data_IF_798547505185
#
_entry.id   IF_798547505185
#
_cell.length_a   1.000
_cell.length_b   1.000
_cell.length_c   1.000
_cell.angle_alpha   90.00
_cell.angle_beta   90.00
_cell.angle_gamma   90.00
#
_symmetry.space_group_name_H-M   'P 1'
#
loop_
_entity.id
_entity.type
_entity.pdbx_description
1 polymer ?
#
# COMPACT_ATOMS: atom_id res chain seq x y z
N UNK A 1 22.47 14.45 12.53
CA UNK A 1 22.80 12.88 11.67
C UNK A 1 22.98 13.18 9.86
N UNK A 2 23.78 12.58 9.56
CA UNK A 2 23.85 12.62 8.07
C UNK A 2 22.63 11.52 7.30
N UNK A 3 21.79 12.21 6.50
CA UNK A 3 21.02 11.42 5.98
C UNK A 3 21.72 10.64 4.74
N UNK A 4 21.48 9.47 5.08
CA UNK A 4 21.57 8.53 4.09
C UNK A 4 21.04 9.13 2.30
N UNK A 5 21.74 8.89 1.54
CA UNK A 5 21.49 9.19 -0.41
C UNK A 5 20.08 8.08 0.19
N UNK A 6 19.03 8.25 -1.39
CA UNK A 6 17.97 7.78 -1.34
C UNK A 6 18.86 6.50 -1.90
N UNK A 7 19.16 6.61 -3.06
CA UNK A 7 20.06 5.14 -3.82
C UNK A 7 20.77 4.61 -2.51
N UNK A 8 21.43 4.86 -1.95
CA UNK A 8 22.39 4.15 -0.68
C UNK A 8 21.07 3.18 0.30
N UNK A 9 20.02 4.12 0.50
CA UNK A 9 18.94 3.41 1.22
C UNK A 9 18.51 2.43 0.42
N UNK A 10 18.16 2.41 -0.71
CA UNK A 10 17.66 1.90 -1.54
C UNK A 10 18.23 0.17 -2.02
N UNK A 11 19.49 0.54 -2.13
CA UNK A 11 20.30 -0.17 -2.46
C UNK A 11 20.68 -1.53 -0.98
N UNK A 12 20.97 -0.66 0.09
CA UNK A 12 21.27 -1.27 1.40
C UNK A 12 19.44 -2.28 1.86
N UNK A 13 18.37 -1.71 1.44
CA UNK A 13 17.06 -2.48 1.43
C UNK A 13 16.98 -3.67 0.71
N UNK A 14 17.46 -3.62 -0.20
CA UNK A 14 17.13 -4.73 -1.25
C UNK A 14 18.26 -5.49 -1.06
N UNK A 15 19.84 -5.39 -0.74
CA UNK A 15 20.63 -6.28 -0.28
C UNK A 15 20.10 -6.74 1.09
N UNK A 16 19.05 -6.83 2.43
CA UNK A 16 18.98 -6.88 3.08
C UNK A 16 17.72 -7.57 2.70
N UNK A 17 17.14 -7.68 1.93
CA UNK A 17 15.91 -8.75 0.88
C UNK A 17 16.49 -10.05 0.38
N UNK A 18 17.76 -9.86 -0.27
CA UNK A 18 18.38 -11.00 -0.78
C UNK A 18 19.26 -11.40 -0.22
N UNK A 19 19.48 -11.15 1.06
CA UNK A 19 20.65 -11.82 2.23
C UNK A 19 19.17 -12.76 3.02
N UNK A 20 17.97 -12.90 3.46
CA UNK A 20 16.98 -13.61 3.50
C UNK A 20 16.67 -14.66 2.97
N UNK A 21 17.02 -14.40 1.06
CA UNK A 21 16.50 -15.67 0.07
C UNK A 21 17.72 -16.69 0.49
N UNK A 22 19.00 -16.13 0.43
CA UNK A 22 20.11 -16.84 0.10
C UNK A 22 21.01 -17.33 1.12
N UNK A 23 20.93 -17.06 2.83
CA UNK A 23 21.29 -17.39 3.51
C UNK A 23 20.98 -18.11 4.39
N UNK A 24 19.55 -18.66 4.62
CA UNK A 24 18.44 -19.21 5.40
C UNK A 24 18.95 -18.88 7.04
N UNK A 25 19.74 -17.55 7.23
CA UNK A 25 19.69 -17.06 8.42
C UNK A 25 18.99 -15.84 8.64
N UNK A 26 17.64 -15.76 8.94
CA UNK A 26 17.04 -14.84 9.20
C UNK A 26 17.66 -13.99 10.18
N UNK A 27 18.29 -14.22 10.96
CA UNK A 27 19.30 -13.82 12.03
C UNK A 27 19.95 -12.22 11.37
N UNK A 28 21.08 -12.71 10.11
CA UNK A 28 21.52 -11.78 9.48
C UNK A 28 20.58 -10.73 8.63
N UNK A 29 19.65 -11.16 8.38
CA UNK A 29 18.08 -10.32 7.63
C UNK A 29 17.55 -9.46 8.76
N UNK A 30 17.60 -9.62 10.16
CA UNK A 30 17.04 -9.24 11.24
C UNK A 30 17.82 -8.24 11.81
N UNK A 31 19.35 -8.35 11.70
CA UNK A 31 20.31 -7.20 11.70
C UNK A 31 20.79 -6.43 11.05
N UNK A 32 20.54 -6.59 9.75
CA UNK A 32 20.44 -5.78 8.73
C UNK A 32 19.67 -5.02 8.15
N UNK A 33 18.47 -4.95 8.80
CA UNK A 33 17.19 -4.27 8.69
C UNK A 33 16.88 -3.45 10.02
N UNK A 34 17.58 -3.57 11.22
CA UNK A 34 17.39 -3.37 12.31
C UNK A 34 18.59 -1.93 11.99
N UNK A 35 19.45 -2.40 11.53
CA UNK A 35 20.84 -1.13 11.16
C UNK A 35 20.18 -0.22 10.34
N UNK A 36 19.63 -0.09 9.45
CA UNK A 36 18.75 0.30 8.50
C UNK A 36 17.63 1.13 9.45
N UNK A 37 17.33 0.45 10.10
CA UNK A 37 16.21 1.39 11.21
C UNK A 37 16.57 2.39 12.05
N UNK A 38 17.90 2.32 12.14
CA UNK A 38 18.64 3.10 13.49
C UNK A 38 18.73 4.12 12.13
N UNK A 39 19.56 3.89 11.00
CA UNK A 39 20.07 4.70 9.60
C UNK A 39 19.40 5.48 9.35
N UNK A 40 17.93 5.06 8.84
CA UNK A 40 16.90 6.28 8.39
C UNK A 40 15.26 5.89 9.07
N UNK A 41 15.00 6.08 10.25
CA UNK A 41 13.88 5.68 10.86
C UNK A 41 12.52 6.01 10.19
N UNK A 42 12.26 6.95 9.16
CA UNK A 42 11.46 7.27 8.75
C UNK A 42 11.32 6.50 7.31
N UNK A 43 12.04 5.33 7.16
CA UNK A 43 12.04 4.46 6.05
C UNK A 43 10.83 3.42 6.07
N UNK A 44 9.40 3.83 5.60
CA UNK A 44 8.42 2.85 6.02
C UNK A 44 8.65 1.38 5.48
N UNK A 45 9.25 1.35 3.91
CA UNK A 45 9.03 0.18 3.51
C UNK A 45 9.99 -0.66 4.48
N UNK A 46 11.08 -0.25 5.32
CA UNK A 46 11.99 -1.37 6.18
C UNK A 46 11.01 -1.54 6.78
N UNK A 47 10.54 -0.35 7.89
CA UNK A 47 9.87 -0.50 9.57
C UNK A 47 9.20 -1.54 9.32
N UNK A 48 8.37 -1.61 7.81
CA UNK A 48 7.34 -2.96 7.92
C UNK A 48 7.85 -3.85 7.76
N UNK A 49 8.83 -4.22 6.64
CA UNK A 49 9.53 -5.56 6.91
C UNK A 49 10.10 -6.11 7.78
N UNK A 50 11.19 -5.15 8.75
CA UNK A 50 10.83 -5.59 9.74
C UNK A 50 10.28 -5.78 10.60
N UNK A 51 9.41 -4.90 10.91
CA UNK A 51 8.15 -5.64 11.95
C UNK A 51 7.59 -6.86 11.55
N UNK A 52 7.28 -7.63 10.47
CA UNK A 52 6.84 -8.63 9.57
C UNK A 52 8.04 -9.75 9.83
N UNK A 53 9.35 -9.61 9.56
CA UNK A 53 10.57 -10.93 10.12
C UNK A 53 10.65 -11.00 11.26
N UNK A 54 10.59 -9.98 12.37
CA UNK A 54 10.27 -10.20 14.16
C UNK A 54 9.72 -11.41 13.99
N UNK A 55 8.36 -10.91 13.63
CA UNK A 55 7.37 -11.73 14.20
C UNK A 55 7.74 -13.42 13.38
N UNK A 56 8.24 -13.77 12.39
CA UNK A 56 8.83 -14.91 11.57
C UNK A 56 9.74 -15.57 12.49
N UNK A 57 10.93 -14.68 12.72
CA UNK A 57 12.06 -15.36 13.25
C UNK A 57 12.30 -15.58 14.56
N UNK A 58 13.00 -16.64 15.15
CA UNK A 58 13.02 -17.08 16.25
C UNK A 58 14.68 -16.27 16.83
N UNK A 59 14.19 -15.38 17.49
CA UNK A 59 15.65 -14.91 17.80
C UNK A 59 16.30 -15.30 19.28
N UNK A 60 17.17 -16.51 19.37
CA UNK A 60 17.69 -17.07 20.45
C UNK A 60 17.98 -15.98 21.68
N UNK A 61 17.31 -16.09 23.32
CA UNK A 61 17.66 -15.49 24.62
C UNK A 61 16.36 -13.93 24.05
N UNK A 62 15.61 -13.73 23.09
CA UNK A 62 14.60 -12.87 23.10
C UNK A 62 13.45 -13.12 23.63
N UNK A 63 12.94 -12.48 24.59
CA UNK A 63 11.14 -12.62 24.91
C UNK A 63 10.32 -12.27 24.04
N UNK A 64 9.36 -12.74 24.18
CA UNK A 64 8.01 -12.73 23.29
C UNK A 64 7.69 -11.37 23.41
N UNK A 65 7.51 -10.53 24.54
CA UNK A 65 7.09 -9.50 24.76
C UNK A 65 7.77 -8.41 24.19
N UNK A 66 8.86 -8.43 24.49
CA UNK A 66 10.08 -7.84 24.38
C UNK A 66 10.11 -7.51 22.56
N UNK A 67 9.88 -8.73 21.78
CA UNK A 67 9.52 -8.52 20.14
C UNK A 67 7.97 -7.91 20.23
N UNK A 68 7.41 -8.46 20.51
CA UNK A 68 6.15 -7.61 19.94
C UNK A 68 6.04 -6.68 20.36
N UNK A 69 6.87 -5.62 21.56
CA UNK A 69 7.27 -4.20 21.79
C UNK A 69 7.83 -3.50 20.78
N UNK A 70 8.94 -4.25 20.40
CA UNK A 70 9.57 -3.71 19.27
C UNK A 70 8.66 -3.71 18.03
N UNK A 71 7.73 -4.43 17.64
CA UNK A 71 7.19 -4.89 16.73
C UNK A 71 5.99 -3.80 16.37
N UNK A 72 5.39 -3.16 17.86
CA UNK A 72 4.30 -2.17 18.02
C UNK A 72 5.10 -1.24 17.46
N UNK A 73 5.91 -0.34 18.41
CA UNK A 73 6.94 0.30 18.19
C UNK A 73 7.25 0.91 16.68
N UNK A 74 7.54 0.13 15.62
CA UNK A 74 8.46 -0.24 14.74
C UNK A 74 6.77 0.17 13.77
N UNK A 75 5.47 -0.42 13.77
CA UNK A 75 4.67 -0.31 12.92
C UNK A 75 4.10 1.10 13.47
N UNK A 76 3.22 1.64 14.80
CA UNK A 76 3.09 2.99 15.31
C UNK A 76 4.65 3.83 14.03
N UNK A 77 5.48 3.81 13.83
CA UNK A 77 6.54 5.00 13.46
C UNK A 77 5.99 4.68 12.21
N UNK A 78 5.98 3.53 11.50
CA UNK A 78 5.43 3.36 10.20
C UNK A 78 4.31 4.17 9.54
N UNK A 79 3.50 3.96 10.25
CA UNK A 79 2.21 4.60 10.26
C UNK A 79 2.44 6.09 10.23
N UNK A 80 3.26 6.98 11.32
CA UNK A 80 3.46 8.17 11.22
C UNK A 80 4.40 8.85 9.90
N UNK A 81 5.63 7.89 9.50
CA UNK A 81 6.31 8.62 8.77
C UNK A 81 5.64 8.29 7.50
N UNK A 82 4.58 7.26 6.90
CA UNK A 82 4.33 7.30 5.86
C UNK A 82 3.14 8.16 5.56
N UNK A 83 2.64 9.00 6.66
CA UNK A 83 1.11 9.86 6.72
C UNK A 83 0.34 9.09 6.71
N UNK A 84 -0.24 8.00 7.52
CA UNK A 84 -0.65 6.84 7.61
C UNK A 84 -1.11 6.33 6.46
N UNK A 85 -0.73 5.52 5.61
CA UNK A 85 -0.09 4.83 4.66
C UNK A 85 -1.35 3.98 4.52
N UNK A 86 -2.10 3.54 3.86
CA UNK A 86 -2.90 1.94 3.90
C UNK A 86 -2.67 0.52 4.47
N UNK A 87 -1.07 0.36 4.04
CA UNK A 87 -0.63 -0.84 4.20
C UNK A 87 -0.26 -0.72 5.56
N UNK A 88 0.78 0.68 5.82
CA UNK A 88 0.71 0.59 7.80
C UNK A 88 -0.36 0.80 8.88
N UNK A 89 -1.01 1.61 8.08
CA UNK A 89 -2.73 1.24 9.36
C UNK A 89 -2.97 0.05 9.04
N UNK A 90 -2.92 -1.07 7.98
CA UNK A 90 -3.80 -2.31 8.07
C UNK A 90 -2.64 -3.30 9.04
N UNK A 91 -1.45 -3.17 8.77
CA UNK A 91 -0.54 -4.23 9.47
C UNK A 91 -0.85 -3.85 11.04
N UNK A 92 -0.73 -2.27 11.41
CA UNK A 92 -0.68 -2.16 12.56
C UNK A 92 -2.35 -2.72 13.10
N UNK A 93 -3.12 -2.74 12.24
CA UNK A 93 -4.29 -2.56 12.68
C UNK A 93 -4.22 -4.55 13.03
N UNK A 94 -3.98 -5.18 12.30
CA UNK A 94 -3.83 -6.23 12.42
C UNK A 94 -2.76 -6.93 13.78
N UNK A 95 -2.07 -6.61 13.59
CA UNK A 95 -1.25 -6.30 14.93
C UNK A 95 -1.99 -6.42 16.12
N UNK A 96 -2.73 -4.96 16.15
CA UNK A 96 -2.95 -4.72 17.45
C UNK A 96 -4.31 -5.56 17.96
N UNK A 97 -4.75 -6.24 16.50
CA UNK A 97 -6.21 -7.37 16.67
C UNK A 97 -5.93 -8.61 17.63
N UNK A 98 -4.68 -9.05 16.79
CA UNK A 98 -4.10 -10.44 17.04
C UNK A 98 -3.05 -10.58 18.13
N UNK A 99 -2.26 -9.58 18.44
CA UNK A 99 -0.95 -9.70 19.60
C UNK A 99 -1.34 -8.66 20.69
N UNK A 100 -2.06 -7.52 20.49
CA UNK A 100 -3.06 -6.73 21.71
C UNK A 100 -4.09 -6.72 22.60
N UNK A 101 -4.55 -7.57 21.78
CA UNK A 101 -6.30 -7.90 21.89
C UNK A 101 -6.86 -6.35 22.28
N UNK A 102 -6.58 -5.38 21.29
CA UNK A 102 -6.93 -4.04 21.30
C UNK A 102 -8.28 -4.02 19.68
N UNK A 103 -9.30 -4.69 19.76
CA UNK A 103 -9.64 -5.31 18.31
C UNK A 103 -10.38 -3.97 17.97
N UNK A 104 -11.10 -3.09 19.14
CA UNK A 104 -11.70 -1.53 18.99
C UNK A 104 -11.09 -0.60 18.07
N UNK A 105 -9.77 -0.13 18.73
CA UNK A 105 -8.45 0.63 17.53
C UNK A 105 -7.98 -0.30 16.37
N UNK A 106 -7.67 -1.56 16.69
CA UNK A 106 -7.63 -2.34 15.60
C UNK A 106 -8.79 -2.05 14.45
N UNK A 107 -10.05 -2.28 14.85
CA UNK A 107 -11.03 -2.02 13.74
C UNK A 107 -11.30 -0.38 13.18
N UNK A 108 -10.72 0.59 13.84
CA UNK A 108 -10.45 2.06 13.48
C UNK A 108 -9.27 2.31 12.22
N UNK A 109 -8.39 1.18 12.59
CA UNK A 109 -7.24 1.73 11.77
C UNK A 109 -7.65 0.76 10.16
N UNK A 110 -7.87 -0.40 10.60
CA UNK A 110 -8.32 -1.23 9.08
C UNK A 110 -9.40 -0.60 8.53
N UNK A 111 -10.50 0.41 9.03
CA UNK A 111 -11.52 0.91 8.40
C UNK A 111 -10.96 2.35 7.13
N UNK A 112 -9.98 2.89 8.23
CA UNK A 112 -8.95 4.26 7.59
C UNK A 112 -8.28 3.55 6.47
N UNK A 113 -7.49 2.30 6.64
CA UNK A 113 -6.41 2.14 5.64
C UNK A 113 -7.38 1.48 4.81
N UNK A 114 -8.43 0.87 4.98
CA UNK A 114 -9.21 0.06 3.35
C UNK A 114 -10.27 1.59 3.09
N UNK A 115 -10.14 2.60 3.70
CA UNK A 115 -10.65 3.71 3.01
C UNK A 115 -9.41 4.39 2.07
N UNK A 116 -8.22 4.88 2.47
CA UNK A 116 -7.23 4.74 1.62
C UNK A 116 -6.59 4.17 0.57
N UNK A 117 -7.34 2.75 0.74
CA UNK A 117 -7.02 1.80 -0.42
C UNK A 117 -8.04 1.82 -1.47
N UNK A 118 -9.05 1.65 -1.22
CA UNK A 118 -9.93 2.19 -2.09
C UNK A 118 -9.98 3.76 -2.77
N UNK A 119 -9.45 4.63 -2.15
CA UNK A 119 -9.58 5.84 -2.58
C UNK A 119 -7.93 5.75 -3.75
N UNK A 120 -7.13 5.54 -3.60
CA UNK A 120 -6.30 4.99 -4.71
C UNK A 120 -5.89 4.30 -5.32
N UNK A 121 -7.35 3.36 -5.05
CA UNK A 121 -8.03 2.27 -6.37
C UNK A 121 -8.30 3.30 -7.26
N UNK A 122 -9.33 3.99 -6.60
CA UNK A 122 -10.31 5.01 -7.54
C UNK A 122 -9.36 5.81 -8.82
N UNK A 123 -8.20 6.37 -8.25
CA UNK A 123 -7.38 7.59 -8.63
C UNK A 123 -6.97 6.85 -9.59
N UNK A 124 -6.19 5.53 -9.39
CA UNK A 124 -5.36 4.67 -10.58
C UNK A 124 -6.46 3.99 -11.72
N UNK A 125 -7.89 3.74 -11.14
CA UNK A 125 -9.13 3.55 -12.21
C UNK A 125 -9.22 4.57 -12.96
N UNK A 126 -9.41 5.52 -12.60
CA UNK A 126 -9.85 6.79 -13.11
C UNK A 126 -8.54 7.47 -14.00
N UNK A 127 -6.99 7.61 -13.94
CA UNK A 127 -6.08 7.46 -14.48
C UNK A 127 -5.91 6.62 -15.69
N UNK A 128 -6.06 5.33 -15.53
CA UNK A 128 -6.04 4.50 -16.76
C UNK A 128 -7.62 4.48 -17.43
N UNK A 129 -8.25 4.72 -17.33
CA UNK A 129 -9.57 4.83 -18.22
C UNK A 129 -9.12 6.29 -18.91
N UNK A 130 -8.49 7.15 -18.33
CA UNK A 130 -8.56 8.35 -19.45
C UNK A 130 -7.25 8.29 -20.06
N UNK A 131 -5.96 7.59 -19.79
CA UNK A 131 -4.87 7.03 -20.48
C UNK A 131 -5.71 5.99 -21.25
N UNK A 132 -6.24 5.20 -21.54
CA UNK A 132 -7.10 4.53 -22.36
C UNK A 132 -7.78 5.49 -23.49
N UNK A 133 -8.39 6.40 -23.43
CA UNK A 133 -9.13 7.17 -23.90
C UNK A 133 -8.28 8.15 -24.92
N UNK A 134 -7.13 8.37 -24.22
CA UNK A 134 -5.87 9.28 -25.07
C UNK A 134 -5.27 8.33 -26.47
N UNK A 135 -5.44 6.94 -25.43
CA UNK A 135 -4.96 6.29 -26.45
C UNK A 135 -5.51 5.90 -27.56
N UNK A 136 -6.64 6.46 -27.47
CA UNK A 136 -7.94 5.85 -28.31
C UNK A 136 -8.23 3.85 -27.76
N UNK A 137 -7.83 3.86 -27.48
CA UNK A 137 -8.41 2.45 -27.00
C UNK A 137 -9.72 2.16 -26.11
N UNK A 138 -10.38 2.71 -26.79
CA UNK A 138 -11.98 2.91 -26.55
C UNK A 138 -12.78 2.03 -26.09
N UNK A 139 -12.51 0.80 -26.68
CA UNK A 139 -13.36 -0.37 -26.28
C UNK A 139 -12.99 -0.63 -25.02
N UNK A 140 -11.91 -0.63 -24.29
CA UNK A 140 -11.34 -0.72 -23.25
C UNK A 140 -10.94 -0.43 -22.07
N UNK A 141 -11.56 1.17 -22.45
CA UNK A 141 -11.54 2.48 -21.64
C UNK A 141 -13.11 2.34 -20.91
N UNK A 142 -13.94 1.84 -21.86
CA UNK A 142 -15.29 1.14 -21.78
C UNK A 142 -15.61 -0.08 -20.61
N UNK A 143 -14.68 -0.78 -21.12
CA UNK A 143 -15.12 -2.38 -20.50
C UNK A 143 -14.21 -1.40 -19.23
N UNK A 144 -13.66 -0.99 -18.67
CA UNK A 144 -12.98 -0.85 -17.69
C UNK A 144 -13.52 0.07 -16.66
N UNK A 145 -14.86 1.24 -17.43
CA UNK A 145 -15.50 1.90 -17.64
C UNK A 145 -16.64 1.36 -16.73
N UNK A 146 -17.44 0.61 -17.05
CA UNK A 146 -18.35 -0.52 -16.58
C UNK A 146 -18.55 -1.32 -15.45
N UNK A 147 -17.36 -1.41 -15.47
CA UNK A 147 -16.41 -1.95 -13.98
C UNK A 147 -16.61 -0.84 -12.75
N UNK A 148 -15.65 0.21 -13.11
CA UNK A 148 -15.70 1.37 -12.67
C UNK A 148 -16.93 1.68 -11.56
N UNK A 149 -17.69 2.07 -12.41
CA UNK A 149 -19.26 2.60 -11.97
C UNK A 149 -20.07 1.43 -11.00
N UNK A 150 -19.89 0.26 -11.27
CA UNK A 150 -20.26 -0.96 -10.17
C UNK A 150 -19.31 -0.95 -9.02
N UNK A 151 -18.18 -0.53 -9.30
CA UNK A 151 -17.63 -0.56 -7.83
C UNK A 151 -17.58 0.75 -6.95
N UNK A 152 -17.44 1.68 -7.55
CA UNK A 152 -17.56 2.97 -6.97
C UNK A 152 -18.61 3.90 -7.62
N UNK A 153 -19.88 4.29 -7.41
CA UNK A 153 -20.85 4.59 -7.94
C UNK A 153 -20.92 6.30 -7.64
N UNK A 154 -20.13 5.82 -6.13
CA UNK A 154 -20.14 7.52 -5.71
C UNK A 154 -19.17 8.36 -5.73
N UNK A 155 -18.23 7.62 -6.42
CA UNK A 155 -17.10 8.22 -6.91
C UNK A 155 -17.10 9.48 -8.38
N UNK A 156 -17.44 10.58 -7.92
CA UNK A 156 -17.06 11.72 -8.84
C UNK A 156 -16.07 11.85 -9.64
N UNK A 157 -14.66 11.13 -9.37
CA UNK A 157 -13.27 11.23 -10.11
C UNK A 157 -14.08 10.17 -10.86
N UNK A 158 -13.86 8.77 -10.87
CA UNK A 158 -14.86 7.88 -11.60
C UNK A 158 -15.32 8.43 -12.85
N UNK A 159 -16.78 8.62 -11.98
CA UNK A 159 -18.13 9.51 -12.98
C UNK A 159 -17.02 10.39 -13.90
N UNK A 160 -16.50 11.03 -13.27
CA UNK A 160 -16.22 12.26 -14.76
C UNK A 160 -15.48 11.36 -15.69
N UNK A 161 -14.12 10.06 -15.53
CA UNK A 161 -13.73 9.44 -16.65
C UNK A 161 -14.03 8.76 -17.20
N UNK A 162 -14.98 8.19 -16.78
CA UNK A 162 -16.65 7.19 -17.71
C UNK A 162 -16.73 8.28 -18.54
N UNK A 163 -17.36 9.41 -18.25
CA UNK A 163 -18.15 10.33 -19.17
C UNK A 163 -17.40 10.76 -20.09
N UNK A 164 -15.86 10.80 -20.00
CA UNK A 164 -15.11 11.34 -21.17
C UNK A 164 -15.19 10.12 -21.79
N UNK A 165 -14.73 9.34 -21.51
CA UNK A 165 -14.40 7.58 -22.07
C UNK A 165 -16.00 7.69 -23.04
N UNK A 166 -17.12 7.53 -22.28
CA UNK A 166 -18.52 7.39 -23.23
C UNK A 166 -18.34 8.63 -24.17
N UNK A 167 -18.33 10.14 -24.01
CA UNK A 167 -18.01 10.86 -25.00
C UNK A 167 -17.47 10.54 -26.04
N UNK A 168 -16.15 10.43 -25.45
CA UNK A 168 -15.29 9.81 -26.83
C UNK A 168 -15.33 8.80 -27.58
N UNK A 169 -15.96 7.67 -27.06
CA UNK A 169 -16.32 6.79 -27.73
C UNK A 169 -17.91 7.18 -28.52
N UNK A 170 -18.85 7.73 -27.81
CA UNK A 170 -20.31 8.16 -29.05
C UNK A 170 -19.43 9.01 -30.00
N UNK A 171 -18.57 9.91 -30.39
CA UNK A 171 -17.63 10.68 -30.95
C UNK A 171 -17.29 9.81 -32.61
N UNK A 172 -17.08 8.74 -32.35
CA UNK A 172 -16.18 7.62 -33.23
C UNK A 172 -17.65 6.76 -33.58
N UNK A 173 -18.48 7.09 -33.14
CA UNK A 173 -19.82 5.90 -33.40
C UNK A 173 -20.01 4.66 -32.68
N UNK A 174 -18.96 4.35 -31.45
CA UNK A 174 -19.14 3.16 -30.32
C UNK A 174 -19.91 2.64 -29.68
N UNK A 175 -21.17 3.92 -29.53
CA UNK A 175 -21.76 4.03 -28.34
C UNK A 175 -22.69 4.92 -29.52
N UNK A 176 -24.46 4.40 -29.41
CA UNK A 176 -25.68 5.03 -29.66
C UNK A 176 -25.42 6.26 -28.42
N UNK A 177 -26.10 6.97 -29.06
CA UNK A 177 -26.42 8.57 -28.46
C UNK A 177 -26.90 8.27 -26.82
N UNK A 178 -28.16 7.04 -26.94
CA UNK A 178 -28.50 7.38 -25.00
C UNK A 178 -27.52 6.40 -24.53
N UNK A 179 -26.26 5.82 -24.54
CA UNK A 179 -25.20 5.44 -24.19
C UNK A 179 -23.73 6.46 -23.77
N UNK A 180 -24.48 7.79 -23.83
CA UNK A 180 -23.51 8.78 -23.68
C UNK A 180 -23.70 9.94 -22.16
N UNK A 181 -24.92 9.55 -21.89
CA UNK A 181 -25.14 10.17 -20.47
C UNK A 181 -25.01 8.96 -18.97
N UNK A 182 -24.53 9.99 -18.22
CA UNK A 182 -23.75 9.26 -17.07
C UNK A 182 -25.20 8.18 -16.19
#
# INVERSE_FOLDING_TARGET
MAHLPLEELLAKFQAANAAGDASHSGLDQLRSYRELAEACPAFTPNLLRLARLLRLVDEPGTEAEAMLTEVHRLLERAVQASDRSADALIELGYFLDTHRHEPAQARKLLEEGAAKALSSLEDAWAGLIRHLEMEKQLPQALELSARAEQLFPQSGRIMGAVSDARQAAGSTGLLPPEAMEP
#
